data_IF_704176841013
#
_entry.id   IF_704176841013
#
_cell.length_a   1.000
_cell.length_b   1.000
_cell.length_c   1.000
_cell.angle_alpha   90.00
_cell.angle_beta   90.00
_cell.angle_gamma   90.00
#
_symmetry.space_group_name_H-M   'P 1'
#
loop_
_entity.id
_entity.type
_entity.pdbx_description
1 polymer ?
#
# COMPACT_ATOMS: atom_id res chain seq x y z
N UNK A 1 0.88 -11.42 19.21
CA UNK A 1 1.82 -10.65 19.73
C UNK A 1 1.77 -9.79 20.61
N UNK A 2 2.54 -8.81 21.37
CA UNK A 2 2.64 -8.06 22.56
C UNK A 2 2.48 -6.31 22.02
N UNK A 3 1.49 -6.09 20.74
CA UNK A 3 1.06 -5.10 20.50
C UNK A 3 2.47 -3.48 19.66
N UNK A 4 3.19 -4.35 19.70
CA UNK A 4 4.37 -4.04 18.86
C UNK A 4 4.12 -3.76 17.43
N UNK A 5 4.29 -2.04 17.66
CA UNK A 5 3.95 -1.83 16.01
C UNK A 5 5.02 -1.77 14.74
N UNK A 6 4.46 -2.28 13.61
CA UNK A 6 5.24 -2.81 12.66
C UNK A 6 5.12 -1.37 11.71
N UNK A 7 6.14 -1.34 10.76
CA UNK A 7 6.11 -0.98 9.93
C UNK A 7 6.57 -1.41 8.25
N UNK A 8 6.06 -0.96 7.01
CA UNK A 8 6.47 -1.24 6.14
C UNK A 8 6.69 -0.40 4.84
N UNK A 9 6.94 -0.84 3.62
CA UNK A 9 6.91 0.38 2.63
C UNK A 9 5.72 -0.43 1.53
N UNK A 10 5.04 0.38 0.81
CA UNK A 10 3.89 -0.03 -0.45
C UNK A 10 4.66 0.45 -1.86
N UNK A 11 4.54 0.22 -2.78
CA UNK A 11 4.77 0.62 -3.65
C UNK A 11 3.38 0.49 -5.00
N UNK A 12 2.54 1.91 -5.20
CA UNK A 12 2.07 1.75 -6.13
C UNK A 12 2.73 1.87 -7.88
N UNK A 13 3.30 0.97 -8.23
CA UNK A 13 3.60 1.39 -9.75
C UNK A 13 2.67 1.63 -10.79
N UNK A 14 2.56 2.11 -11.57
CA UNK A 14 1.95 2.95 -12.85
C UNK A 14 1.97 3.55 -13.72
N UNK A 15 1.35 3.44 -15.29
CA UNK A 15 1.68 4.09 -16.19
C UNK A 15 1.15 5.36 -16.55
N UNK A 16 1.31 5.91 -17.21
CA UNK A 16 0.06 6.79 -18.32
C UNK A 16 0.30 6.65 -19.53
N UNK A 17 -0.08 6.49 -20.46
CA UNK A 17 -0.27 6.42 -21.92
C UNK A 17 -0.19 7.86 -22.60
N UNK A 18 -0.32 7.97 -23.84
CA UNK A 18 0.21 8.96 -24.46
C UNK A 18 -0.97 10.13 -24.41
N UNK A 19 -2.17 9.54 -24.62
CA UNK A 19 -3.88 10.11 -24.62
C UNK A 19 -4.22 10.51 -22.43
N UNK A 20 -2.88 9.93 -21.92
CA UNK A 20 -2.97 10.46 -20.18
C UNK A 20 -3.84 9.51 -19.91
N UNK A 21 -4.17 8.22 -20.42
CA UNK A 21 -4.76 6.76 -19.58
C UNK A 21 -3.86 6.34 -18.54
N UNK A 22 -4.74 6.36 -17.45
CA UNK A 22 -3.69 5.43 -16.35
C UNK A 22 -3.72 3.92 -15.92
N UNK A 23 -2.64 3.50 -16.07
CA UNK A 23 -3.19 1.83 -16.23
C UNK A 23 -1.63 1.99 -14.61
N UNK A 24 -2.64 0.87 -13.65
CA UNK A 24 -1.58 0.29 -12.53
C UNK A 24 -0.92 -0.96 -12.60
N UNK A 25 0.38 -1.41 -12.36
CA UNK A 25 1.09 -2.86 -11.87
C UNK A 25 0.21 -3.44 -10.72
N UNK A 26 -0.15 -4.22 -10.80
CA UNK A 26 -0.71 -5.28 -9.76
C UNK A 26 0.05 -6.82 -9.98
N UNK A 27 0.51 -7.29 -8.56
CA UNK A 27 1.14 -8.19 -8.18
C UNK A 27 0.31 -9.65 -7.84
N UNK A 28 0.15 -10.51 -8.65
CA UNK A 28 -0.27 -11.73 -8.01
C UNK A 28 0.37 -12.06 -7.18
N UNK A 29 0.24 -12.79 -5.64
CA UNK A 29 0.86 -12.92 -4.85
C UNK A 29 1.24 -14.57 -4.86
N UNK A 30 2.39 -14.84 -4.92
CA UNK A 30 2.99 -16.73 -4.61
C UNK A 30 1.99 -17.58 -4.03
N UNK A 31 1.52 -19.04 -4.66
CA UNK A 31 0.27 -19.56 -3.54
C UNK A 31 0.94 -20.19 -2.52
N UNK A 32 2.96 -20.31 -2.29
CA UNK A 32 3.13 -20.85 -1.34
C UNK A 32 3.29 -19.70 -0.34
N UNK A 33 3.02 -17.92 -0.27
CA UNK A 33 3.01 -17.10 0.85
C UNK A 33 2.54 -17.23 1.99
N UNK A 34 2.85 -17.07 3.60
CA UNK A 34 2.43 -17.63 4.18
C UNK A 34 0.91 -16.64 4.88
N UNK A 35 1.25 -15.71 4.34
CA UNK A 35 -0.69 -15.02 4.62
C UNK A 35 -0.85 -14.16 2.91
N UNK A 36 -1.90 -14.44 2.58
CA UNK A 36 -3.16 -14.17 1.45
C UNK A 36 -2.36 -14.77 0.53
N UNK A 37 -2.05 -16.06 0.41
CA UNK A 37 -1.67 -16.40 -0.53
C UNK A 37 -2.66 -16.61 -2.20
N UNK A 38 -2.16 -16.33 -2.96
CA UNK A 38 -2.74 -16.24 -4.88
C UNK A 38 -3.59 -14.76 -4.77
N UNK A 39 -3.75 -13.97 -3.40
CA UNK A 39 -4.58 -12.62 -3.25
C UNK A 39 -3.67 -11.57 -4.50
N UNK A 40 -4.41 -10.27 -4.76
CA UNK A 40 -3.38 -9.00 -5.49
C UNK A 40 -2.68 -8.52 -4.56
N UNK A 41 -1.96 -7.56 -4.74
CA UNK A 41 -1.07 -6.94 -3.63
C UNK A 41 -0.34 -5.40 -4.71
N UNK A 42 -0.04 -4.72 -3.96
CA UNK A 42 0.36 -3.82 -4.82
C UNK A 42 1.56 -4.13 -5.53
N UNK A 43 2.39 -3.57 -6.61
CA UNK A 43 3.54 -3.93 -7.50
C UNK A 43 4.87 -4.29 -6.68
N UNK A 44 5.09 -3.66 -5.64
CA UNK A 44 5.75 -3.94 -4.43
C UNK A 44 5.51 -3.79 -2.96
N UNK A 45 5.89 -4.33 -2.14
CA UNK A 45 5.65 -4.27 -0.59
C UNK A 45 6.46 -4.90 0.26
N UNK A 46 7.05 -4.14 1.18
CA UNK A 46 7.89 -5.18 1.84
C UNK A 46 8.12 -4.42 3.75
N UNK A 47 8.22 -5.43 4.48
CA UNK A 47 8.36 -4.93 6.01
C UNK A 47 9.71 -4.38 6.39
N UNK A 48 9.85 -3.40 7.09
CA UNK A 48 10.93 -2.41 7.68
C UNK A 48 11.68 -2.98 8.46
N UNK A 49 13.22 -4.14 8.25
CA UNK A 49 13.45 -4.52 9.34
C UNK A 49 14.44 -3.20 10.13
N UNK A 50 14.52 -3.67 11.62
CA UNK A 50 14.88 -2.59 12.02
C UNK A 50 16.43 -2.43 12.00
N UNK A 51 16.46 -1.09 12.03
CA UNK A 51 17.66 -0.12 11.76
C UNK A 51 17.74 0.11 10.34
N UNK A 52 16.99 -0.35 9.43
CA UNK A 52 17.14 -0.01 8.21
C UNK A 52 15.66 1.13 7.82
N UNK A 53 16.60 1.89 6.70
CA UNK A 53 15.98 3.13 6.09
C UNK A 53 14.86 2.62 5.16
N UNK A 54 14.09 3.20 5.06
CA UNK A 54 12.52 3.51 4.14
C UNK A 54 13.25 3.19 3.00
N UNK A 55 13.61 4.41 2.44
CA UNK A 55 14.35 4.38 0.83
C UNK A 55 14.90 2.82 0.58
N UNK A 56 16.02 2.59 1.42
CA UNK A 56 16.64 1.11 1.14
C UNK A 56 15.85 -0.09 0.85
N UNK A 57 14.82 -0.13 2.04
CA UNK A 57 13.70 -0.96 1.75
C UNK A 57 13.15 -1.07 0.84
N UNK A 58 12.31 0.58 0.30
CA UNK A 58 11.52 0.01 -1.23
C UNK A 58 12.72 0.08 -2.15
N UNK A 59 13.86 0.51 -2.47
CA UNK A 59 14.56 -0.04 -3.49
C UNK A 59 14.60 -1.54 -3.51
N UNK A 60 15.02 -2.30 -2.31
CA UNK A 60 15.19 -3.49 -2.46
C UNK A 60 14.27 -4.14 -2.93
N UNK A 61 12.89 -4.05 -2.22
CA UNK A 61 11.53 -4.82 -2.68
C UNK A 61 11.44 -4.66 -3.85
N UNK A 62 11.43 -3.15 -4.32
CA UNK A 62 11.68 -2.84 -6.15
C UNK A 62 12.12 -4.21 -6.66
N UNK A 63 13.24 -4.46 -6.58
CA UNK A 63 14.52 -5.28 -7.30
C UNK A 63 14.60 -6.33 -7.10
N UNK A 64 13.79 -7.05 -5.66
CA UNK A 64 13.87 -8.61 -5.67
C UNK A 64 12.05 -8.75 -6.09
N UNK A 65 11.50 -8.31 -6.28
CA UNK A 65 10.32 -8.72 -6.16
C UNK A 65 9.36 -8.39 -7.62
N UNK A 66 10.01 -7.15 -8.36
CA UNK A 66 9.46 -6.66 -9.50
C UNK A 66 10.83 -6.81 -10.54
N UNK A 67 12.07 -7.10 -9.88
CA UNK A 67 13.02 -6.60 -10.90
C UNK A 67 13.38 -5.46 -11.67
N UNK A 68 12.91 -4.30 -10.89
CA UNK A 68 12.90 -3.12 -10.73
C UNK A 68 14.48 -2.48 -10.73
N UNK A 69 14.96 -1.48 -11.86
CA UNK A 69 16.17 -1.04 -11.47
C UNK A 69 16.28 -0.12 -10.28
N UNK A 70 17.53 0.01 -9.58
CA UNK A 70 17.67 1.07 -8.40
C UNK A 70 17.73 2.06 -8.74
N UNK A 71 18.15 2.25 -10.32
CA UNK A 71 17.47 3.80 -10.66
C UNK A 71 16.29 4.46 -10.80
N UNK A 72 15.15 3.40 -11.65
CA UNK A 72 14.00 3.37 -11.31
C UNK A 72 13.34 4.06 -10.08
N UNK A 73 13.90 2.98 -9.11
CA UNK A 73 13.12 2.24 -8.20
C UNK A 73 13.35 3.86 -7.12
N UNK A 74 14.36 4.36 -7.36
CA UNK A 74 15.00 5.79 -6.94
C UNK A 74 14.06 6.98 -7.33
N UNK A 75 13.20 6.83 -7.73
CA UNK A 75 12.77 7.67 -8.52
C UNK A 75 10.95 8.01 -7.76
N UNK A 76 10.72 7.00 -6.97
CA UNK A 76 9.28 6.80 -6.50
C UNK A 76 9.12 7.89 -5.51
N UNK A 77 8.09 8.69 -5.29
CA UNK A 77 7.96 9.64 -4.86
C UNK A 77 6.86 9.12 -3.35
N UNK A 78 7.51 9.46 -2.27
CA UNK A 78 6.47 9.05 -0.91
C UNK A 78 5.73 10.55 -0.81
N UNK A 79 4.11 9.48 -0.93
CA UNK A 79 2.57 10.41 -1.07
C UNK A 79 1.42 9.99 0.22
N UNK A 80 1.60 9.47 0.85
CA UNK A 80 1.10 9.09 2.12
C UNK A 80 1.67 7.91 3.46
N UNK A 81 0.74 7.58 3.68
CA UNK A 81 1.39 6.77 4.90
C UNK A 81 -0.33 6.14 5.87
N UNK A 82 -0.26 5.09 5.53
CA UNK A 82 -1.48 4.18 5.46
C UNK A 82 -1.25 3.64 7.13
N UNK A 83 -1.70 3.65 7.95
CA UNK A 83 -1.62 3.19 9.47
C UNK A 83 -3.37 2.43 9.77
N UNK A 84 -3.23 1.13 10.18
CA UNK A 84 -4.04 0.24 10.77
C UNK A 84 -3.78 -0.63 11.82
N UNK A 85 -4.79 -0.97 12.43
CA UNK A 85 -4.97 -2.12 13.54
C UNK A 85 -5.95 -3.07 13.12
N UNK A 86 -5.10 -4.41 13.14
CA UNK A 86 -5.96 -5.90 13.04
C UNK A 86 -5.70 -6.47 13.99
N UNK A 87 -6.42 -7.24 14.82
CA UNK A 87 -6.87 -8.55 15.22
C UNK A 87 -6.76 -10.18 15.09
N UNK A 88 -6.57 -10.77 14.99
CA UNK A 88 -6.51 -12.12 14.53
C UNK A 88 -6.03 -12.99 16.08
N UNK A 89 -6.00 -14.77 15.62
CA UNK A 89 -5.73 -15.65 17.08
C UNK A 89 -4.35 -15.41 17.75
N UNK A 90 -3.42 -15.06 16.52
CA UNK A 90 -2.02 -14.66 17.30
C UNK A 90 -2.23 -13.87 18.09
N UNK A 91 -2.91 -12.83 17.86
CA UNK A 91 -2.59 -11.07 18.70
C UNK A 91 -3.44 -9.84 17.72
N UNK A 92 -2.57 -8.61 18.56
CA UNK A 92 -2.79 -7.34 17.96
C UNK A 92 -1.99 -6.85 17.27
N UNK A 93 -2.15 -6.69 16.01
CA UNK A 93 -1.02 -5.81 15.23
C UNK A 93 -1.39 -4.41 14.92
N UNK A 94 -0.44 -3.63 15.73
CA UNK A 94 -0.33 -2.32 14.53
C UNK A 94 0.40 -2.18 13.74
N UNK A 95 -0.35 -1.69 12.28
CA UNK A 95 0.65 -1.21 11.63
C UNK A 95 0.65 -0.08 11.42
N UNK A 96 2.20 0.46 10.52
CA UNK A 96 1.96 1.63 9.37
C UNK A 96 2.73 1.13 8.25
N UNK A 97 2.36 1.81 7.10
CA UNK A 97 2.62 1.57 5.41
C UNK A 97 3.19 3.00 4.92
N UNK A 98 4.54 2.81 4.58
CA UNK A 98 4.97 4.04 3.86
C UNK A 98 4.76 3.63 2.35
N UNK A 99 3.74 4.92 1.52
CA UNK A 99 3.33 4.73 0.76
C UNK A 99 3.85 5.64 -0.60
N UNK A 100 4.28 4.69 -1.62
CA UNK A 100 5.34 5.61 -2.47
C UNK A 100 4.67 5.58 -3.58
N UNK A 101 4.45 6.55 -4.45
CA UNK A 101 3.89 6.30 -5.94
C UNK A 101 5.06 6.03 -7.11
N UNK A 102 5.02 5.04 -8.02
CA UNK A 102 6.53 5.27 -9.31
C UNK A 102 5.72 5.31 -10.41
N UNK A 103 5.72 6.15 -11.10
CA UNK A 103 5.45 6.22 -12.42
C UNK A 103 6.49 5.50 -13.14
N UNK A 104 6.08 4.33 -13.53
CA UNK A 104 6.74 3.88 -14.74
C UNK A 104 6.96 3.78 -16.32
N UNK A 105 8.12 3.73 -17.17
CA UNK A 105 8.21 3.92 -18.31
C UNK A 105 7.28 3.23 -19.08
N UNK A 106 6.68 3.68 -20.17
CA UNK A 106 5.14 2.73 -20.49
C UNK A 106 5.63 1.63 -21.50
N UNK A 107 6.89 1.55 -21.93
CA UNK A 107 7.79 0.05 -22.29
C UNK A 107 8.45 -0.59 -21.16
N UNK A 108 8.51 -0.57 -19.94
CA UNK A 108 9.05 -0.95 -18.44
C UNK A 108 7.97 -2.30 -18.57
N UNK A 109 8.49 -3.54 -18.55
CA UNK A 109 7.83 -4.58 -17.24
C UNK A 109 8.53 -5.23 -16.40
N UNK A 110 7.42 -5.96 -15.51
CA UNK A 110 8.29 -6.21 -14.18
C UNK A 110 8.57 -7.54 -14.37
N UNK A 111 9.48 -8.39 -13.66
CA UNK A 111 9.53 -9.47 -13.91
C UNK A 111 9.68 -10.26 -12.21
N UNK A 112 9.10 -11.69 -12.41
CA UNK A 112 9.20 -12.31 -11.25
C UNK A 112 10.69 -12.41 -10.75
N UNK A 113 10.72 -11.96 -9.58
CA UNK A 113 12.32 -12.08 -9.30
C UNK A 113 12.24 -13.15 -7.98
N UNK A 114 12.42 -12.86 -6.70
CA UNK A 114 12.35 -14.16 -5.78
C UNK A 114 11.34 -15.14 -5.24
N UNK A 115 10.34 -15.20 -6.27
CA UNK A 115 9.75 -15.98 -6.47
C UNK A 115 8.14 -16.03 -5.25
N UNK A 116 8.31 -14.80 -4.78
CA UNK A 116 7.04 -14.03 -3.94
C UNK A 116 6.03 -13.96 -4.75
N UNK A 117 5.97 -13.42 -5.86
CA UNK A 117 5.44 -12.65 -6.97
C UNK A 117 5.05 -14.75 -8.09
N UNK A 118 3.53 -14.45 -7.98
CA UNK A 118 3.38 -15.48 -9.63
C UNK A 118 3.82 -14.61 -10.60
N UNK A 119 2.94 -13.41 -11.10
CA UNK A 119 2.65 -12.52 -11.83
C UNK A 119 2.26 -11.51 -11.87
N UNK A 120 2.75 -10.45 -12.83
CA UNK A 120 2.25 -9.13 -13.04
C UNK A 120 0.96 -8.49 -14.04
N UNK A 121 0.23 -7.99 -13.23
CA UNK A 121 -0.87 -7.51 -14.19
C UNK A 121 -1.07 -5.65 -14.42
N UNK A 122 -0.74 -5.83 -15.70
CA UNK A 122 -1.13 -4.12 -15.94
C UNK A 122 -2.45 -3.79 -16.21
N UNK A 123 -2.94 -2.93 -15.56
CA UNK A 123 -4.81 -2.85 -15.40
C UNK A 123 -5.14 -1.48 -15.41
N UNK A 124 -6.54 -1.62 -16.48
CA UNK A 124 -6.36 0.14 -16.17
C UNK A 124 -7.06 0.60 -15.20
N UNK A 125 -7.40 1.89 -14.91
CA UNK A 125 -7.95 2.39 -13.70
C UNK A 125 -9.49 1.57 -13.76
N UNK A 126 -10.09 1.58 -14.41
CA UNK A 126 -11.74 1.00 -13.96
C UNK A 126 -11.49 -0.64 -13.92
N UNK A 127 -10.65 -1.04 -13.83
CA UNK A 127 -10.53 -2.28 -13.97
C UNK A 127 -10.09 -2.75 -12.74
N UNK A 128 -8.96 -1.90 -11.82
CA UNK A 128 -8.65 -1.67 -10.52
C UNK A 128 -9.51 -1.09 -9.75
N UNK A 129 -10.46 -0.68 -9.78
CA UNK A 129 -11.51 -0.52 -8.88
C UNK A 129 -12.82 -1.19 -8.68
N UNK A 130 -12.74 -2.10 -9.95
CA UNK A 130 -14.16 -3.69 -10.32
C UNK A 130 -13.47 -4.53 -8.93
N UNK A 131 -11.89 -4.73 -9.17
CA UNK A 131 -11.04 -5.74 -8.02
C UNK A 131 -11.43 -5.25 -7.11
N UNK A 132 -10.88 -3.96 -6.72
CA UNK A 132 -10.92 -3.77 -5.23
C UNK A 132 -12.37 -3.60 -4.61
N UNK A 133 -13.20 -3.68 -5.17
CA UNK A 133 -14.98 -4.41 -4.84
C UNK A 133 -15.14 -6.10 -4.79
N UNK A 134 -13.90 -6.36 -4.54
CA UNK A 134 -13.72 -8.28 -4.67
C UNK A 134 -13.00 -8.69 -3.79
N UNK A 135 -13.08 -10.06 -3.28
CA UNK A 135 -12.29 -10.80 -2.75
C UNK A 135 -10.91 -11.47 -3.08
N UNK A 136 -10.75 -10.22 -3.77
CA UNK A 136 -9.14 -11.17 -4.75
C UNK A 136 -8.16 -9.73 -4.35
N UNK A 137 -8.31 -9.52 -3.41
CA UNK A 137 -7.61 -8.32 -3.12
C UNK A 137 -7.06 -8.45 -1.55
N UNK A 138 -5.64 -8.40 -1.39
CA UNK A 138 -5.04 -8.74 0.12
C UNK A 138 -5.24 -7.18 0.62
N UNK A 139 -6.23 -7.43 1.79
CA UNK A 139 -6.88 -6.13 2.49
C UNK A 139 -5.70 -5.22 2.62
N UNK A 140 -4.36 -4.87 3.10
CA UNK A 140 -3.60 -3.77 3.63
C UNK A 140 -3.04 -3.08 2.09
N UNK A 141 -2.89 -3.99 1.49
CA UNK A 141 -2.54 -3.42 -0.16
C UNK A 141 -3.85 -2.49 -1.20
N UNK A 142 -5.31 -3.03 -0.69
CA UNK A 142 -6.14 -2.28 -0.97
C UNK A 142 -6.99 -1.20 -0.40
N UNK A 143 -5.79 -0.54 0.75
CA UNK A 143 -6.49 0.04 1.34
C UNK A 143 -5.43 1.33 1.11
N UNK A 144 -3.69 0.91 0.29
CA UNK A 144 -2.75 1.32 -0.07
C UNK A 144 -3.25 1.79 -2.07
N UNK A 145 -3.98 1.04 -2.24
CA UNK A 145 -4.73 1.17 -3.99
C UNK A 145 -5.94 2.49 -3.63
N UNK A 146 -6.55 2.32 -2.64
CA UNK A 146 -7.88 2.77 -2.59
C UNK A 146 -6.97 4.33 -2.36
N UNK A 147 -5.69 5.06 -1.67
CA UNK A 147 -5.43 5.79 -0.69
C UNK A 147 -5.10 6.23 -2.34
N UNK A 148 -4.17 5.75 -3.38
CA UNK A 148 -3.71 6.02 -4.42
C UNK A 148 -4.84 6.60 -5.66
N UNK A 149 -5.78 5.56 -5.37
CA UNK A 149 -7.60 6.48 -6.46
C UNK A 149 -7.89 7.62 -5.94
N UNK A 150 -7.97 8.06 -4.50
CA UNK A 150 -8.50 9.48 -3.73
C UNK A 150 -7.63 10.84 -4.39
N UNK A 151 -6.08 10.31 -3.58
CA UNK A 151 -5.53 11.05 -4.41
C UNK A 151 -5.31 11.50 -5.52
N UNK A 152 -5.62 10.74 -6.72
CA UNK A 152 -5.49 10.98 -8.30
C UNK A 152 -6.89 11.62 -8.58
N UNK A 153 -8.16 11.27 -7.95
CA UNK A 153 -8.93 11.76 -8.31
C UNK A 153 -9.75 11.17 -8.96
N UNK A 154 -9.63 9.53 -8.89
CA UNK A 154 -9.97 8.33 -9.52
C UNK A 154 -11.79 7.55 -9.05
N UNK A 155 -11.32 8.35 -7.64
CA UNK A 155 -12.83 8.10 -7.14
C UNK A 155 -13.29 9.63 -6.57
N UNK A 156 -14.77 10.06 -6.95
CA UNK A 156 -14.98 10.80 -6.01
C UNK A 156 -15.74 10.58 -4.36
N UNK A 157 -15.37 11.27 -3.92
CA UNK A 157 -16.21 10.95 -1.92
C UNK A 157 -17.34 10.41 -1.87
N UNK A 158 -18.16 10.91 -2.99
CA UNK A 158 -19.68 10.74 -2.48
C UNK A 158 -19.86 9.03 -3.58
N UNK A 159 -18.98 8.79 -4.19
CA UNK A 159 -19.01 7.68 -5.51
C UNK A 159 -19.18 6.00 -3.96
N UNK A 160 -20.44 5.45 -4.53
CA UNK A 160 -20.72 4.42 -4.07
C UNK A 160 -19.85 3.17 -3.97
N UNK A 161 -18.22 3.40 -4.56
CA UNK A 161 -17.50 2.59 -4.31
C UNK A 161 -16.80 2.91 -2.90
N UNK A 162 -16.55 4.28 -2.66
CA UNK A 162 -15.98 4.38 -1.11
C UNK A 162 -16.60 4.08 -0.14
N UNK A 163 -18.29 4.04 -0.42
CA UNK A 163 -19.20 2.98 0.73
C UNK A 163 -18.95 1.23 0.80
N UNK A 164 -18.30 0.73 -0.74
CA UNK A 164 -18.01 -0.84 -0.66
C UNK A 164 -17.02 -1.26 -0.42
N UNK A 165 -15.89 -0.20 -0.70
CA UNK A 165 -14.48 -0.73 -0.59
C UNK A 165 -13.79 -0.42 1.28
N UNK A 166 -15.10 0.39 1.90
CA UNK A 166 -14.99 0.07 3.58
C UNK A 166 -16.41 -0.61 4.04
N UNK A 167 -16.15 -1.94 3.53
CA UNK A 167 -16.83 -2.57 3.78
C UNK A 167 -16.62 -2.99 5.41
N UNK A 168 -17.67 -2.71 6.68
CA UNK A 168 -17.36 -3.30 7.54
C UNK A 168 -16.47 -4.95 7.62
N UNK A 169 -15.96 -4.84 7.82
CA UNK A 169 -15.49 -6.77 8.18
C UNK A 169 -16.13 -7.80 8.81
N UNK A 170 -17.20 -7.41 8.95
CA UNK A 170 -17.91 -7.93 9.44
C UNK A 170 -18.37 -10.19 9.01
N UNK A 171 -17.86 -10.03 7.76
CA UNK A 171 -17.70 -11.25 7.21
C UNK A 171 -16.50 -11.91 6.79
N UNK A 172 -15.58 -11.13 7.32
CA UNK A 172 -13.91 -11.56 7.62
C UNK A 172 -13.85 -11.85 8.97
N UNK A 173 -13.80 -13.02 9.64
CA UNK A 173 -12.97 -13.17 10.61
C UNK A 173 -12.31 -12.34 11.72
N UNK A 174 -13.27 -11.41 12.05
CA UNK A 174 -12.59 -10.66 13.38
C UNK A 174 -11.68 -9.36 13.22
N UNK A 175 -11.37 -9.18 11.91
CA UNK A 175 -10.38 -7.85 11.71
C UNK A 175 -11.22 -6.34 11.52
N UNK A 176 -10.46 -6.06 12.85
CA UNK A 176 -11.44 -4.34 12.68
C UNK A 176 -9.93 -3.71 12.47
N UNK A 177 -10.36 -3.04 11.21
CA UNK A 177 -9.55 -1.61 10.60
C UNK A 177 -9.58 -0.68 10.49
N UNK A 178 -8.94 0.09 11.25
CA UNK A 178 -8.91 1.26 11.59
C UNK A 178 -8.02 2.81 10.31
N UNK A 179 -8.80 3.01 9.86
CA UNK A 179 -7.83 3.49 8.47
C UNK A 179 -7.85 4.85 8.77
N UNK A 180 -6.23 5.07 8.70
CA UNK A 180 -5.95 6.93 8.60
C UNK A 180 -4.81 7.35 7.74
N UNK A 181 -5.14 7.71 6.65
CA UNK A 181 -4.50 8.35 5.06
C UNK A 181 -3.85 9.71 5.56
N UNK A 182 -2.64 10.07 5.59
CA UNK A 182 -2.10 11.15 6.31
C UNK A 182 -1.53 11.93 4.84
N UNK A 183 -2.07 12.38 4.24
CA UNK A 183 -1.13 12.70 2.25
C UNK A 183 0.12 13.51 2.97
N UNK A 184 1.06 13.68 2.29
CA UNK A 184 2.18 14.21 3.02
C UNK A 184 2.14 15.41 1.64
N UNK A 185 1.73 16.52 1.91
CA UNK A 185 1.65 17.69 1.46
C UNK A 185 3.39 18.24 1.15
N UNK A 186 3.91 18.08 -0.38
CA UNK A 186 5.35 18.23 -0.99
C UNK A 186 5.07 19.91 -0.61
N UNK A 187 5.85 20.74 0.56
CA UNK A 187 6.94 21.92 0.11
C UNK A 187 5.82 22.64 1.06
N UNK A 188 5.76 22.92 2.32
CA UNK A 188 6.24 24.04 3.16
C UNK A 188 6.53 23.53 4.38
N UNK A 189 7.44 24.29 4.84
CA UNK A 189 8.39 24.12 6.28
C UNK A 189 7.33 24.07 7.11
N UNK A 190 7.86 22.44 7.98
CA UNK A 190 7.09 22.37 9.06
C UNK A 190 7.84 23.09 10.30
N UNK A 191 7.71 24.20 10.31
CA UNK A 191 7.36 24.68 12.58
C UNK A 191 7.34 23.37 12.88
N UNK A 192 7.79 22.56 14.39
CA UNK A 192 7.74 21.84 14.86
C UNK A 192 6.70 22.18 15.73
N UNK A 193 5.81 20.74 15.98
CA UNK A 193 4.52 20.74 16.21
C UNK A 193 4.74 20.91 17.91
N UNK A 194 3.56 22.07 18.25
CA UNK A 194 3.52 21.66 19.37
C UNK A 194 3.54 20.65 20.39
N UNK A 195 4.75 20.26 21.88
CA UNK A 195 4.24 19.49 22.37
C UNK A 195 3.37 18.94 22.95
N UNK A 196 2.85 17.55 22.87
CA UNK A 196 1.92 16.82 23.53
C UNK A 196 2.34 16.04 24.46
N UNK A 197 2.54 16.82 25.65
CA UNK A 197 3.29 16.57 26.80
C UNK A 197 2.47 17.07 27.90
N UNK A 198 0.84 16.35 27.97
CA UNK A 198 0.80 16.57 29.58
C UNK A 198 -0.47 15.59 29.64
N UNK A 199 -0.22 14.36 30.07
CA UNK A 199 -0.94 13.30 31.05
C UNK A 199 -1.37 13.94 32.19
N UNK A 200 -2.83 14.42 32.01
CA UNK A 200 -3.57 14.33 33.74
C UNK A 200 -3.77 12.72 34.06
N UNK A 201 -3.48 12.27 34.89
CA UNK A 201 -4.04 11.29 36.18
C UNK A 201 -5.42 11.51 36.27
N UNK A 202 -5.94 10.10 35.95
CA UNK A 202 -7.13 9.65 36.97
C UNK A 202 -6.82 9.09 37.74
N UNK A 203 -7.48 9.37 38.88
CA UNK A 203 -7.64 9.11 40.15
C UNK A 203 -8.91 8.07 40.65
#
# INVERSE_FOLDING_TARGET
LFGVKRYGVHINGYTVGDSGEVSMWLARRSRTKQTYPGLLDNMAAGGLAAGVGIRHTLIKECQEEACIPSAIAATARPVSTVSYTYEDEEGVFPESQFVFDLQLPADFRPRVGDGEVLEFHLLPIEKVKELLASDDFKPNSAMVVLDFLIRHAFIEPDSGLWHKSIRPVDDLQKETFYFFSRSVLSGVGVGAPPDLMNSRSFT
#
